data_IF_124147416667
#
_entry.id   IF_124147416667
#
_cell.length_a   1.000
_cell.length_b   1.000
_cell.length_c   1.000
_cell.angle_alpha   90.00
_cell.angle_beta   90.00
_cell.angle_gamma   90.00
#
_symmetry.space_group_name_H-M   'P 1'
#
loop_
_entity.id
_entity.type
_entity.pdbx_description
1 polymer ?
#
# COMPACT_ATOMS: atom_id res chain seq x y z
N UNK A 1 -24.45 1.72 10.62
CA UNK A 1 -23.87 1.91 10.73
C UNK A 1 -23.14 1.74 10.67
N UNK A 2 -22.46 1.17 10.47
CA UNK A 2 -21.42 1.50 10.17
C UNK A 2 -20.62 1.54 10.72
N UNK A 3 -20.56 1.75 10.80
CA UNK A 3 -19.43 1.55 11.45
C UNK A 3 -18.36 1.12 11.41
N UNK A 4 -17.69 0.63 10.47
CA UNK A 4 -16.46 0.41 10.78
C UNK A 4 -15.37 1.72 11.06
N UNK A 5 -15.88 2.80 10.65
CA UNK A 5 -14.80 3.36 11.19
C UNK A 5 -14.67 4.22 12.23
N UNK A 6 -15.21 3.53 13.21
CA UNK A 6 -15.41 3.74 14.65
C UNK A 6 -14.06 3.98 15.47
N UNK A 7 -13.25 4.87 15.20
CA UNK A 7 -12.18 5.17 15.81
C UNK A 7 -12.08 5.57 17.23
N UNK A 8 -11.43 5.76 18.48
CA UNK A 8 -11.88 6.58 19.65
C UNK A 8 -11.19 7.51 19.37
N UNK A 9 -11.66 8.44 20.04
CA UNK A 9 -11.05 9.85 19.88
C UNK A 9 -9.34 10.21 20.40
N UNK A 10 -8.44 10.79 19.46
CA UNK A 10 -7.18 10.43 19.84
C UNK A 10 -6.85 9.30 19.04
N UNK A 11 -7.17 8.22 18.39
CA UNK A 11 -6.70 7.23 17.68
C UNK A 11 -5.33 7.59 16.97
N UNK A 12 -4.70 6.85 17.07
CA UNK A 12 -3.26 7.27 15.99
C UNK A 12 -3.10 5.75 15.43
N UNK A 13 -2.96 5.88 13.62
CA UNK A 13 -3.05 4.45 13.40
C UNK A 13 -1.75 4.42 12.77
N UNK A 14 -0.45 3.74 13.90
CA UNK A 14 0.94 3.81 13.47
C UNK A 14 1.45 2.12 13.33
N UNK A 15 1.19 1.56 12.34
CA UNK A 15 1.61 0.10 11.83
C UNK A 15 2.94 -0.10 11.51
N UNK A 16 3.72 -1.26 12.42
CA UNK A 16 5.09 -1.32 11.99
C UNK A 16 4.99 -2.18 10.19
N UNK A 17 6.32 -2.28 10.08
CA UNK A 17 6.38 -2.79 8.23
C UNK A 17 6.16 -4.20 9.03
N UNK A 18 6.52 -5.24 10.23
CA UNK A 18 5.91 -5.89 10.27
C UNK A 18 4.10 -6.25 10.69
N UNK A 19 3.85 -5.57 11.00
CA UNK A 19 2.36 -5.26 11.36
C UNK A 19 1.81 -5.49 10.07
N UNK A 20 1.96 -4.36 9.34
CA UNK A 20 1.29 -4.34 7.68
C UNK A 20 1.61 -5.50 7.28
N UNK A 21 2.32 -6.04 7.19
CA UNK A 21 2.32 -7.07 6.09
C UNK A 21 1.92 -8.52 6.54
N UNK A 22 2.74 -8.57 8.05
CA UNK A 22 2.21 -9.99 8.86
C UNK A 22 0.87 -10.36 9.31
N UNK A 23 -0.06 -8.97 9.83
CA UNK A 23 -1.20 -8.57 10.31
C UNK A 23 -2.29 -7.94 9.17
N UNK A 24 -2.11 -7.12 8.90
CA UNK A 24 -3.14 -6.29 7.74
C UNK A 24 -3.21 -6.90 6.45
N UNK A 25 -1.94 -7.17 5.78
CA UNK A 25 -1.59 -7.98 4.75
C UNK A 25 -1.96 -9.20 4.19
N UNK A 26 -1.50 -9.93 5.07
CA UNK A 26 -2.11 -11.10 5.35
C UNK A 26 -3.47 -11.63 5.65
N UNK A 27 -4.39 -10.75 6.70
CA UNK A 27 -5.62 -10.98 6.01
C UNK A 27 -6.32 -10.44 5.33
N UNK A 28 -5.50 -9.55 5.03
CA UNK A 28 -6.64 -9.36 3.05
C UNK A 28 -6.79 -9.84 2.16
N UNK A 29 -4.86 -11.16 2.24
CA UNK A 29 -4.88 -12.19 0.65
C UNK A 29 -5.89 -13.45 1.28
N UNK A 30 -5.76 -13.41 2.81
CA UNK A 30 -6.59 -14.76 3.20
C UNK A 30 -8.08 -14.54 3.27
N UNK A 31 -8.49 -13.26 3.11
CA UNK A 31 -9.68 -13.08 2.90
C UNK A 31 -10.32 -12.98 4.55
N UNK A 32 -9.62 -12.71 5.21
CA UNK A 32 -10.14 -12.61 6.64
C UNK A 32 -10.75 -11.55 7.06
N UNK A 33 -11.65 -11.43 7.82
CA UNK A 33 -12.04 -10.39 8.93
C UNK A 33 -10.47 -9.26 9.42
N UNK A 34 -10.57 -7.99 8.92
CA UNK A 34 -9.63 -7.53 10.04
C UNK A 34 -10.40 -6.86 11.25
N UNK A 35 -10.03 -6.38 12.28
CA UNK A 35 -11.00 -6.05 13.50
C UNK A 35 -11.11 -5.06 13.44
N UNK A 36 -9.92 -3.69 12.83
CA UNK A 36 -10.47 -2.33 12.92
C UNK A 36 -10.44 -1.83 10.97
N UNK A 37 -11.55 -1.92 10.87
CA UNK A 37 -11.24 -1.51 9.31
C UNK A 37 -10.78 -0.23 9.04
N UNK A 38 -9.93 -0.15 8.70
CA UNK A 38 -9.23 1.80 8.30
C UNK A 38 -8.33 2.01 7.37
N UNK A 39 -8.29 0.53 6.60
CA UNK A 39 -7.32 -0.03 5.32
C UNK A 39 -8.45 0.30 4.12
N UNK A 40 -8.50 1.38 3.52
CA UNK A 40 -9.39 1.19 2.15
C UNK A 40 -8.81 0.57 1.03
N UNK A 41 -10.00 -0.26 0.09
CA UNK A 41 -9.10 -0.50 -1.15
C UNK A 41 -8.92 0.62 -2.12
N UNK A 42 -8.05 1.07 -2.68
CA UNK A 42 -7.67 1.70 -4.16
C UNK A 42 -7.20 1.47 -4.85
N UNK A 43 -8.15 2.11 -6.11
CA UNK A 43 -7.19 1.90 -7.88
C UNK A 43 -5.93 2.48 -7.74
N UNK A 44 -4.99 2.57 -7.49
CA UNK A 44 -3.73 3.43 -7.22
C UNK A 44 -3.51 4.20 -8.54
N UNK A 45 -3.88 3.79 -9.92
CA UNK A 45 -3.94 4.74 -11.10
C UNK A 45 -5.11 5.58 -11.43
N UNK A 46 -5.78 5.50 -10.29
CA UNK A 46 -6.91 6.31 -10.75
C UNK A 46 -7.12 7.60 -9.82
N UNK A 47 -5.57 8.08 -8.40
CA UNK A 47 -5.71 8.59 -7.76
C UNK A 47 -4.34 9.05 -7.61
N UNK A 48 -4.39 10.48 -7.49
CA UNK A 48 -3.14 11.39 -6.84
C UNK A 48 -2.58 11.25 -6.01
N UNK A 49 -1.42 11.36 -5.60
CA UNK A 49 -1.21 11.14 -4.11
C UNK A 49 -1.58 12.08 -3.34
N UNK A 50 -1.95 13.46 -3.40
CA UNK A 50 -2.46 14.44 -2.89
C UNK A 50 -4.22 13.83 -2.79
N UNK A 51 -4.91 13.41 -3.61
CA UNK A 51 -5.88 12.78 -3.12
C UNK A 51 -6.34 11.88 -2.12
N UNK A 52 -5.01 10.99 -2.16
CA UNK A 52 -5.17 9.81 -0.92
C UNK A 52 -5.12 10.46 0.78
N UNK A 53 -4.99 11.77 0.34
CA UNK A 53 -5.21 12.45 2.08
C UNK A 53 -6.89 12.42 2.26
N UNK A 54 -7.38 12.69 1.01
CA UNK A 54 -9.07 12.35 1.46
C UNK A 54 -9.34 11.05 1.78
N UNK A 55 -9.20 9.98 0.76
CA UNK A 55 -9.70 8.85 0.58
C UNK A 55 -9.28 7.56 2.04
N UNK A 56 -8.06 8.67 2.25
CA UNK A 56 -7.54 8.11 3.02
C UNK A 56 -7.55 8.22 4.49
N UNK A 57 -8.29 8.83 5.08
CA UNK A 57 -8.35 9.80 6.28
C UNK A 57 -9.20 9.05 7.21
N UNK A 58 -8.63 8.62 8.36
CA UNK A 58 -9.18 7.98 9.26
C UNK A 58 -8.94 8.61 10.59
N UNK A 59 -10.63 8.90 10.75
CA UNK A 59 -11.14 9.60 11.99
C UNK A 59 -11.09 10.93 11.67
N UNK A 60 -10.65 11.78 12.49
CA UNK A 60 -10.59 13.14 12.74
C UNK A 60 -9.38 13.77 13.23
N UNK A 61 -8.56 13.12 13.47
CA UNK A 61 -7.16 13.48 14.08
C UNK A 61 -6.12 13.85 12.42
N UNK A 62 -5.31 14.75 12.72
CA UNK A 62 -4.32 14.91 12.06
C UNK A 62 -3.67 13.60 11.54
N UNK A 63 -3.26 13.52 9.89
CA UNK A 63 -2.84 12.37 9.98
C UNK A 63 -1.35 12.84 8.90
N UNK A 64 -0.31 12.34 8.65
CA UNK A 64 0.48 12.41 8.29
C UNK A 64 1.05 11.43 7.56
N UNK A 65 0.79 10.13 7.70
CA UNK A 65 0.79 9.09 6.89
C UNK A 65 -0.33 8.43 6.58
N UNK A 66 -1.21 8.29 5.03
CA UNK A 66 -2.11 7.44 4.54
C UNK A 66 -2.06 5.43 3.67
N UNK A 67 -2.80 4.90 4.24
CA UNK A 67 -2.56 3.67 4.05
C UNK A 67 -3.32 3.15 2.97
N UNK A 68 -3.51 2.10 1.96
CA UNK A 68 -4.38 2.05 1.14
C UNK A 68 -4.02 0.31 0.95
N UNK A 69 -5.02 -0.18 0.39
CA UNK A 69 -5.05 -1.77 -0.28
C UNK A 69 -4.61 -1.22 -1.61
N UNK A 70 -4.42 -2.29 -2.87
CA UNK A 70 -4.36 -1.68 -4.00
C UNK A 70 -4.10 -3.03 -4.42
N UNK A 71 -4.72 -4.20 -5.67
CA UNK A 71 -4.20 -5.40 -6.07
C UNK A 71 -3.61 -4.77 -7.70
N UNK A 72 -2.51 -4.89 -7.88
CA UNK A 72 -1.71 -4.70 -8.67
C UNK A 72 -1.86 -5.24 -10.15
N UNK A 73 -2.08 -6.93 -9.91
CA UNK A 73 -2.80 -7.27 -10.89
C UNK A 73 -3.88 -7.05 -12.11
N UNK A 74 -4.27 -6.47 -11.25
CA UNK A 74 -6.17 -5.92 -11.65
C UNK A 74 -5.35 -4.78 -12.99
N UNK A 75 -4.10 -4.30 -13.05
CA UNK A 75 -4.12 -3.05 -13.73
C UNK A 75 -3.09 -3.34 -14.79
N UNK A 76 -1.98 -4.79 -14.53
CA UNK A 76 -1.37 -5.38 -15.45
C UNK A 76 -1.35 -6.49 -15.87
N UNK A 77 -2.26 -6.98 -16.71
CA UNK A 77 -2.23 -8.78 -16.77
C UNK A 77 -1.67 -9.40 -17.54
N UNK A 78 -1.11 -8.39 -18.16
CA UNK A 78 0.54 -9.28 -18.55
C UNK A 78 1.59 -9.27 -17.50
N UNK A 79 1.42 -8.69 -16.46
CA UNK A 79 2.57 -8.37 -15.60
C UNK A 79 3.76 -7.83 -16.13
N UNK A 80 4.21 -7.65 -17.40
CA UNK A 80 5.21 -7.16 -17.29
C UNK A 80 5.20 -5.76 -17.23
N UNK A 81 4.55 -4.84 -16.85
CA UNK A 81 4.54 -3.46 -16.63
C UNK A 81 4.53 -2.79 -15.55
N UNK A 82 5.45 -1.78 -15.05
CA UNK A 82 6.08 -1.20 -13.86
C UNK A 82 5.89 0.23 -13.72
N UNK A 83 4.88 0.52 -14.88
CA UNK A 83 4.73 2.33 -14.84
C UNK A 83 3.54 2.34 -14.26
N UNK A 84 4.04 2.77 -13.29
CA UNK A 84 2.55 3.54 -12.01
C UNK A 84 1.95 4.94 -12.55
N UNK A 85 1.90 4.42 -13.86
CA UNK A 85 1.28 6.15 -14.10
C UNK A 85 -0.20 6.21 -13.53
N UNK A 86 -0.32 7.80 -13.24
CA UNK A 86 -1.35 8.59 -13.01
C UNK A 86 -1.96 9.73 -14.22
N UNK A 87 -2.92 10.06 -13.72
CA UNK A 87 -3.43 11.45 -14.85
C UNK A 87 -1.96 12.39 -14.82
N UNK A 88 -1.70 12.71 -13.11
CA UNK A 88 -0.34 13.87 -13.37
C UNK A 88 0.73 13.53 -13.25
N UNK A 89 1.20 12.23 -13.47
CA UNK A 89 2.69 11.86 -13.20
C UNK A 89 2.44 10.66 -12.84
N UNK A 90 3.79 9.79 -12.81
CA UNK A 90 4.25 8.61 -12.03
C UNK A 90 4.73 8.31 -11.24
N UNK A 91 4.62 7.17 -10.48
CA UNK A 91 5.67 6.63 -9.51
C UNK A 91 6.70 5.66 -9.98
N UNK A 92 8.25 5.99 -9.23
CA UNK A 92 8.93 5.07 -9.80
C UNK A 92 9.76 4.62 -8.40
N UNK A 93 10.18 3.43 -8.71
CA UNK A 93 10.56 2.57 -7.75
C UNK A 93 12.04 3.19 -7.45
N UNK A 94 12.33 3.32 -6.46
CA UNK A 94 13.95 3.79 -6.06
C UNK A 94 14.63 2.89 -4.70
N UNK A 95 15.80 2.62 -4.98
CA UNK A 95 16.47 1.95 -4.04
C UNK A 95 16.13 0.48 -4.45
N UNK A 96 16.94 -0.04 -3.19
CA UNK A 96 16.61 -1.69 -3.31
C UNK A 96 15.37 -2.20 -2.41
N UNK A 97 14.30 -2.92 -2.68
CA UNK A 97 13.65 -3.70 -2.03
C UNK A 97 14.20 -4.38 -0.43
N UNK A 98 13.24 -3.22 0.13
CA UNK A 98 13.91 -4.16 1.85
C UNK A 98 13.30 -5.50 1.98
N UNK A 99 13.91 -6.18 2.20
CA UNK A 99 12.94 -7.72 3.26
C UNK A 99 12.66 -7.21 4.44
N UNK A 100 11.10 -8.19 5.25
CA UNK A 100 10.76 -8.04 6.15
C UNK A 100 10.28 -8.90 7.07
N UNK A 101 10.83 -9.15 8.12
CA UNK A 101 10.81 -10.48 9.15
C UNK A 101 9.95 -10.30 10.34
N UNK A 102 9.21 -11.17 10.45
CA UNK A 102 9.22 -11.02 11.96
C UNK A 102 10.04 -11.71 12.91
N UNK A 103 9.51 -12.01 14.13
CA UNK A 103 10.98 -12.41 14.97
C UNK A 103 11.50 -13.91 14.59
N UNK A 104 10.65 -14.52 13.63
CA UNK A 104 11.63 -15.72 13.23
C UNK A 104 11.31 -15.96 11.61
N UNK A 105 10.48 -15.35 10.92
CA UNK A 105 10.34 -15.74 9.43
C UNK A 105 10.46 -14.37 8.78
N UNK A 106 10.49 -15.10 7.43
CA UNK A 106 10.60 -13.67 6.14
C UNK A 106 9.42 -13.65 6.35
N UNK A 107 8.71 -12.61 5.82
CA UNK A 107 7.10 -12.26 5.58
C UNK A 107 6.95 -11.97 4.54
N UNK A 108 7.37 -10.78 3.94
CA UNK A 108 7.48 -9.97 2.81
C UNK A 108 8.35 -8.91 1.98
N UNK A 109 8.29 -8.04 1.16
CA UNK A 109 8.79 -6.98 1.04
C UNK A 109 8.62 -5.82 0.56
N UNK A 110 9.45 -4.69 0.82
CA UNK A 110 9.20 -3.07 0.90
C UNK A 110 9.75 -2.58 -0.07
N UNK A 111 9.33 -2.14 -1.23
CA UNK A 111 9.34 -1.19 -2.20
C UNK A 111 9.14 0.33 -2.03
N UNK A 112 10.06 0.78 -2.24
CA UNK A 112 10.10 2.38 -2.69
C UNK A 112 9.89 3.25 -3.82
N UNK A 113 8.66 4.09 -3.62
CA UNK A 113 8.57 4.65 -4.59
C UNK A 113 8.54 6.25 -4.52
N UNK A 114 8.70 6.75 -5.40
CA UNK A 114 8.36 8.29 -5.45
C UNK A 114 7.93 9.09 -6.64
N UNK A 115 6.84 9.52 -6.15
CA UNK A 115 6.05 10.22 -6.75
C UNK A 115 6.86 11.62 -7.97
N UNK A 116 6.02 11.18 -9.45
CA UNK A 116 6.90 12.13 -10.20
C UNK A 116 5.64 12.85 -11.34
N UNK A 117 5.89 14.45 -11.43
CA UNK A 117 4.92 14.72 -11.80
C UNK A 117 5.46 14.74 -13.39
N UNK A 118 4.51 14.81 -14.33
CA UNK A 118 4.59 14.92 -15.71
C UNK A 118 4.67 13.14 -16.85
N UNK A 119 5.52 13.28 -17.37
CA UNK A 119 5.70 12.17 -18.36
C UNK A 119 6.82 11.24 -18.05
N UNK A 120 6.79 9.60 -17.60
CA UNK A 120 8.02 9.31 -17.84
C UNK A 120 8.83 9.48 -18.89
N UNK A 121 9.75 9.28 -19.13
CA UNK A 121 11.31 9.11 -18.34
C UNK A 121 10.96 10.70 -17.33
N UNK A 122 11.09 11.37 -18.06
CA UNK A 122 11.55 13.02 -17.89
C UNK A 122 10.32 14.20 -16.64
N UNK A 123 9.85 13.18 -15.88
CA UNK A 123 8.95 13.79 -15.03
C UNK A 123 9.72 14.58 -13.97
N UNK A 124 9.28 15.73 -12.99
CA UNK A 124 9.70 16.52 -12.18
C UNK A 124 9.33 15.86 -10.68
N UNK A 125 10.51 15.67 -9.88
CA UNK A 125 10.45 14.79 -8.37
C UNK A 125 9.63 15.52 -7.90
N UNK A 126 9.03 14.64 -7.05
CA UNK A 126 8.06 15.58 -5.54
C UNK A 126 7.95 14.62 -4.16
N UNK A 127 7.63 15.49 -3.32
CA UNK A 127 8.34 14.84 -1.85
C UNK A 127 7.33 13.79 -1.60
N UNK A 128 6.36 13.42 -2.48
CA UNK A 128 5.36 12.15 -2.14
C UNK A 128 6.31 10.70 -2.31
N UNK A 129 6.28 9.87 -1.20
CA UNK A 129 6.58 8.51 -1.29
C UNK A 129 5.75 8.22 -1.04
N UNK A 130 5.91 6.44 -1.35
CA UNK A 130 5.08 5.48 -1.27
C UNK A 130 6.27 3.88 -0.53
N UNK A 131 5.83 3.75 -0.09
CA UNK A 131 5.99 2.29 0.45
C UNK A 131 5.23 1.35 0.11
N UNK A 132 5.48 0.39 -0.63
CA UNK A 132 4.65 -0.71 -0.86
C UNK A 132 4.98 -2.08 -0.55
N UNK A 133 3.87 -2.72 -0.09
CA UNK A 133 4.24 -3.83 0.76
C UNK A 133 3.64 -5.04 0.14
N UNK A 134 4.49 -6.10 0.31
CA UNK A 134 3.65 -7.10 -0.50
C UNK A 134 4.05 -8.65 0.38
N UNK A 135 2.92 -9.61 0.20
CA UNK A 135 3.35 -10.92 1.39
C UNK A 135 4.12 -11.66 0.62
N UNK A 136 4.79 -12.21 0.64
CA UNK A 136 6.47 -13.04 0.18
C UNK A 136 6.45 -14.23 1.56
N UNK A 137 6.15 -15.19 1.07
CA UNK A 137 7.01 -16.12 2.08
C UNK A 137 6.85 -17.77 0.93
N UNK A 138 7.76 -18.29 1.38
CA UNK A 138 7.67 -19.55 0.75
C UNK A 138 6.76 -20.53 0.84
N UNK A 139 5.70 -20.31 1.41
CA UNK A 139 4.88 -21.22 1.44
C UNK A 139 3.82 -20.69 0.78
N UNK A 140 3.47 -19.20 0.60
CA UNK A 140 2.14 -19.13 0.19
C UNK A 140 2.24 -18.85 -1.54
N UNK A 141 2.73 -19.59 -2.13
CA UNK A 141 3.11 -20.08 -3.82
C UNK A 141 2.02 -20.77 -3.92
N UNK A 142 2.00 -21.64 -2.64
CA UNK A 142 1.51 -23.36 -3.01
C UNK A 142 -0.17 -22.91 -3.20
N UNK A 143 -0.73 -22.41 -2.30
CA UNK A 143 -2.30 -22.41 -2.06
C UNK A 143 -2.92 -21.40 -2.34
N UNK A 144 -2.03 -19.83 -2.72
CA UNK A 144 -2.91 -19.08 -3.78
C UNK A 144 -3.69 -18.80 -4.53
N UNK A 145 -4.98 -18.07 -4.28
CA UNK A 145 -5.32 -18.21 -5.71
C UNK A 145 -5.08 -16.49 -6.32
N UNK A 146 -5.20 -16.81 -7.77
CA UNK A 146 -5.29 -15.47 -8.69
C UNK A 146 -5.75 -14.22 -7.83
N UNK A 147 -6.49 -14.54 -7.30
CA UNK A 147 -7.48 -13.04 -6.81
C UNK A 147 -6.90 -13.03 -5.64
N UNK A 148 -6.11 -13.45 -5.02
CA UNK A 148 -5.78 -13.44 -3.35
C UNK A 148 -4.27 -12.87 -3.58
N UNK A 149 -3.80 -13.12 -4.66
CA UNK A 149 -2.77 -12.98 -5.31
C UNK A 149 -2.09 -11.57 -5.48
N UNK A 150 -1.36 -10.38 -5.53
CA UNK A 150 -1.51 -9.88 -6.32
C UNK A 150 -1.63 -8.51 -4.79
N UNK A 151 -2.05 -8.73 -4.34
CA UNK A 151 -2.88 -7.43 -3.40
C UNK A 151 -1.15 -6.94 -2.18
N UNK A 152 -1.44 -5.47 -2.41
CA UNK A 152 -0.40 -5.19 -1.18
C UNK A 152 -1.26 -4.03 -0.92
N UNK A 153 -0.04 -3.84 0.26
CA UNK A 153 -1.10 -2.72 1.22
C UNK A 153 0.47 -1.56 1.07
N UNK A 154 -0.24 -0.18 1.33
CA UNK A 154 0.87 1.01 0.81
C UNK A 154 0.64 2.05 1.80
N UNK A 155 1.97 2.24 1.93
CA UNK A 155 1.52 3.76 2.97
C UNK A 155 2.21 4.99 2.41
N UNK A 156 1.14 6.04 2.07
CA UNK A 156 2.32 7.08 0.86
C UNK A 156 2.05 8.51 2.33
N UNK A 157 3.61 9.48 2.10
CA UNK A 157 3.25 10.43 2.90
C UNK A 157 4.23 11.36 2.18
N UNK A 158 4.24 12.36 2.90
CA UNK A 158 5.56 13.39 2.17
C UNK A 158 6.72 13.47 3.07
N UNK A 159 7.62 13.32 2.03
CA UNK A 159 9.52 13.30 2.96
C UNK A 159 9.43 14.93 3.01
N UNK A 160 10.11 15.03 4.17
CA UNK A 160 9.96 16.23 5.13
C UNK A 160 11.35 16.90 5.02
#
# INVERSE_FOLDING_TARGET
>A
MHKHSRVPPGFRFHPTDEELVGYYLHKKVSCRRIDLDVIREIDLYKMEPWDLQEKCRIGSAEQTEWYFFSHKDKKYPTGTRTNRATTAGFWKATGRDKTIHTKYNFVGMRKTLVFYKGRAPNGQKTDWIMHEYRLEDEQSSITSSPDQDGWVVCRVFKKK
#
